data_IF_136335077421
#
_entry.id   IF_136335077421
#
_cell.length_a   1.000
_cell.length_b   1.000
_cell.length_c   1.000
_cell.angle_alpha   90.00
_cell.angle_beta   90.00
_cell.angle_gamma   90.00
#
_symmetry.space_group_name_H-M   'P 1'
#
loop_
_entity.id
_entity.type
_entity.pdbx_description
1 polymer ?
#
# COMPACT_ATOMS: atom_id res chain seq x y z
N UNK A 1 15.78 -68.38 27.26
CA UNK A 1 15.44 -68.20 26.21
C UNK A 1 14.65 -66.64 26.46
N UNK A 2 15.69 -65.58 26.06
CA UNK A 2 15.07 -64.20 25.83
C UNK A 2 14.99 -63.66 24.44
N UNK A 3 13.94 -63.18 24.44
CA UNK A 3 13.46 -62.51 23.30
C UNK A 3 12.12 -61.76 23.27
N UNK A 4 12.25 -60.64 23.63
CA UNK A 4 11.48 -59.66 24.07
C UNK A 4 11.68 -58.32 23.92
N UNK A 5 11.15 -58.14 22.49
CA UNK A 5 10.97 -56.37 22.47
C UNK A 5 11.79 -55.51 22.27
N UNK A 6 12.63 -55.75 20.61
CA UNK A 6 13.19 -54.64 19.88
C UNK A 6 12.75 -54.22 19.03
N UNK A 7 11.23 -54.22 18.35
CA UNK A 7 10.86 -53.65 17.27
C UNK A 7 10.02 -52.11 17.64
N UNK A 8 10.23 -51.80 18.87
CA UNK A 8 9.14 -50.57 18.98
C UNK A 8 9.65 -49.46 19.56
N UNK A 9 10.78 -49.58 20.05
CA UNK A 9 11.75 -48.04 19.92
C UNK A 9 12.29 -47.52 18.31
N UNK A 10 12.51 -48.05 17.70
CA UNK A 10 13.15 -47.13 16.68
C UNK A 10 12.14 -46.51 15.27
N UNK A 11 10.79 -47.51 15.68
CA UNK A 11 9.72 -46.84 14.78
C UNK A 11 9.01 -45.39 15.60
N UNK A 12 9.20 -45.08 16.87
CA UNK A 12 8.94 -44.33 17.84
C UNK A 12 9.53 -42.98 17.85
N UNK A 13 10.83 -43.51 17.53
CA UNK A 13 12.05 -42.02 17.18
C UNK A 13 12.04 -41.45 15.88
N UNK A 14 11.21 -42.54 14.75
CA UNK A 14 11.33 -41.95 13.58
C UNK A 14 9.83 -41.27 13.33
N UNK A 15 8.81 -41.08 13.95
CA UNK A 15 7.52 -40.45 14.02
C UNK A 15 7.76 -39.42 15.03
N UNK A 16 8.59 -38.83 15.49
CA UNK A 16 9.17 -37.87 16.24
C UNK A 16 10.01 -36.76 15.30
N UNK A 17 10.73 -37.46 14.61
CA UNK A 17 11.63 -36.40 13.60
C UNK A 17 10.84 -36.23 12.66
N UNK A 18 10.15 -37.08 11.98
CA UNK A 18 9.38 -36.09 11.22
C UNK A 18 8.17 -35.18 11.04
N UNK A 19 7.59 -35.34 12.63
CA UNK A 19 6.65 -33.98 13.19
C UNK A 19 7.96 -32.42 12.97
N UNK A 20 8.72 -32.93 13.50
CA UNK A 20 9.84 -31.52 13.71
C UNK A 20 10.55 -31.28 12.13
N UNK A 21 10.34 -31.89 11.20
CA UNK A 21 11.09 -31.55 9.79
C UNK A 21 9.80 -30.97 8.93
N UNK A 22 8.54 -31.06 9.39
CA UNK A 22 7.55 -30.08 8.80
C UNK A 22 7.52 -28.78 9.39
N UNK A 23 7.45 -28.11 10.74
CA UNK A 23 8.12 -26.97 11.05
C UNK A 23 8.64 -25.84 10.73
N UNK A 24 9.86 -26.14 10.02
CA UNK A 24 10.63 -25.07 8.79
C UNK A 24 9.66 -25.04 7.46
N UNK A 25 8.73 -24.64 7.63
CA UNK A 25 8.30 -23.99 6.44
C UNK A 25 8.96 -22.05 6.63
N UNK A 26 9.19 -22.30 5.83
CA UNK A 26 10.52 -20.99 5.52
C UNK A 26 9.04 -19.70 5.55
N UNK A 27 9.22 -18.79 6.74
CA UNK A 27 8.19 -18.23 6.55
C UNK A 27 9.02 -16.66 5.37
N UNK A 28 8.12 -16.80 4.56
CA UNK A 28 8.68 -15.93 3.35
C UNK A 28 8.87 -14.65 3.61
N UNK A 29 9.82 -14.11 3.65
CA UNK A 29 9.79 -12.94 3.51
C UNK A 29 9.45 -12.53 2.66
N UNK A 30 8.55 -11.22 2.33
CA UNK A 30 8.46 -10.61 1.05
C UNK A 30 9.53 -10.15 0.72
N UNK A 31 9.66 -10.29 -0.90
CA UNK A 31 10.76 -10.45 -1.44
C UNK A 31 11.60 -9.21 -1.91
N UNK A 32 12.78 -8.33 -1.92
CA UNK A 32 12.96 -7.37 -2.48
C UNK A 32 12.80 -7.10 -3.85
N UNK A 33 12.39 -6.09 -4.14
CA UNK A 33 12.06 -5.69 -5.46
C UNK A 33 13.22 -5.71 -6.28
N UNK A 34 13.31 -6.72 -7.63
CA UNK A 34 14.30 -7.21 -8.13
C UNK A 34 14.77 -6.17 -9.75
N UNK A 35 14.15 -4.89 -9.60
CA UNK A 35 14.63 -4.49 -10.72
C UNK A 35 15.34 -3.53 -10.81
N UNK A 36 16.58 -3.47 -11.53
CA UNK A 36 17.83 -2.29 -11.38
C UNK A 36 17.43 -0.83 -10.98
N UNK A 37 17.73 -0.22 -10.21
CA UNK A 37 18.48 0.80 -9.87
C UNK A 37 18.33 1.71 -10.61
N UNK A 38 18.21 1.59 -11.93
CA UNK A 38 18.59 2.39 -12.95
C UNK A 38 16.94 3.11 -13.61
N UNK A 39 15.56 2.13 -12.66
CA UNK A 39 14.85 2.78 -13.28
C UNK A 39 14.04 3.66 -12.57
N UNK A 40 14.82 4.35 -11.43
CA UNK A 40 13.99 5.53 -10.43
C UNK A 40 15.60 6.25 -10.44
N UNK A 41 15.19 6.76 -9.09
CA UNK A 41 16.01 8.15 -8.72
C UNK A 41 15.81 9.60 -9.99
N UNK A 42 14.67 9.98 -10.51
CA UNK A 42 14.40 11.09 -11.20
C UNK A 42 15.08 12.29 -10.78
N UNK A 43 15.85 12.61 -11.63
CA UNK A 43 17.20 13.92 -11.08
C UNK A 43 16.27 15.24 -10.45
N UNK A 44 15.13 15.05 -11.15
CA UNK A 44 14.43 16.86 -10.66
C UNK A 44 13.49 16.36 -8.95
N UNK A 45 13.68 14.86 -8.60
CA UNK A 45 13.29 14.69 -7.63
C UNK A 45 13.90 15.33 -6.34
N UNK A 46 15.33 15.53 -6.56
CA UNK A 46 15.96 16.38 -5.89
C UNK A 46 15.59 17.76 -5.05
N UNK A 47 15.39 18.62 -6.70
CA UNK A 47 14.31 19.93 -6.20
C UNK A 47 13.37 19.95 -4.88
N UNK A 48 12.53 18.80 -5.32
CA UNK A 48 11.55 18.67 -4.66
C UNK A 48 12.04 17.95 -2.95
N UNK A 49 12.87 17.72 -2.66
CA UNK A 49 13.61 17.21 -1.51
C UNK A 49 13.97 18.49 -0.84
N UNK A 50 15.06 19.44 -1.40
CA UNK A 50 15.36 20.91 -1.19
C UNK A 50 14.24 21.37 -0.50
N UNK A 51 13.13 21.92 -1.37
CA UNK A 51 12.22 22.56 -1.12
C UNK A 51 11.21 22.16 -0.17
N UNK A 52 10.68 20.34 0.06
CA UNK A 52 9.65 20.21 1.21
C UNK A 52 10.89 19.75 2.43
N UNK A 53 12.16 19.91 2.71
CA UNK A 53 12.69 19.73 3.77
C UNK A 53 12.42 21.06 4.32
N UNK A 54 11.53 22.15 4.01
CA UNK A 54 11.61 23.26 4.30
C UNK A 54 9.73 23.41 4.78
N UNK A 55 9.14 23.65 3.56
CA UNK A 55 7.99 23.40 3.71
C UNK A 55 6.98 22.55 4.12
N UNK A 56 7.60 20.92 4.13
CA UNK A 56 6.68 19.82 4.80
C UNK A 56 7.86 19.01 5.51
N UNK A 57 8.77 19.71 6.45
CA UNK A 57 10.19 18.82 7.04
C UNK A 57 9.58 17.16 8.04
N UNK A 58 8.38 17.16 8.20
CA UNK A 58 7.91 15.69 8.27
C UNK A 58 7.42 15.30 7.84
N UNK A 59 6.96 14.85 6.29
CA UNK A 59 7.12 14.10 4.76
C UNK A 59 8.22 13.66 4.93
N UNK A 60 9.51 14.78 4.50
CA UNK A 60 10.63 14.69 3.93
C UNK A 60 11.65 13.90 4.97
N UNK A 61 11.24 13.77 6.32
CA UNK A 61 11.56 13.14 7.10
C UNK A 61 11.29 11.74 7.65
N UNK A 62 10.22 11.44 7.30
CA UNK A 62 9.46 10.22 6.93
C UNK A 62 9.84 9.63 5.96
N UNK A 63 10.08 10.31 5.06
CA UNK A 63 10.89 9.51 3.40
C UNK A 63 12.12 9.59 3.56
N UNK A 64 13.27 9.89 4.58
CA UNK A 64 14.17 9.78 4.94
C UNK A 64 14.88 8.87 5.63
N UNK A 65 13.46 8.67 6.54
CA UNK A 65 13.87 7.40 7.52
C UNK A 65 12.98 5.83 7.09
N UNK A 66 12.62 6.12 5.16
CA UNK A 66 11.99 4.67 4.75
C UNK A 66 13.64 3.80 3.91
N UNK A 67 12.84 2.62 3.78
CA UNK A 67 14.08 1.90 2.33
C UNK A 67 13.54 2.36 0.95
N UNK A 68 12.95 3.25 1.07
CA UNK A 68 12.62 3.90 -0.49
C UNK A 68 14.04 4.47 -0.91
N UNK A 69 14.01 5.63 -0.04
CA UNK A 69 15.33 6.86 0.38
C UNK A 69 16.61 6.00 0.02
N UNK A 70 16.76 4.63 1.05
CA UNK A 70 17.91 4.20 0.87
C UNK A 70 18.16 3.30 -0.32
N UNK A 71 17.25 3.33 -0.72
CA UNK A 71 17.27 2.73 -2.01
C UNK A 71 17.17 3.57 -3.08
N UNK A 72 17.37 4.55 -3.29
CA UNK A 72 17.34 6.51 -4.29
C UNK A 72 16.26 6.12 -4.63
N UNK A 73 15.42 6.04 -4.17
CA UNK A 73 13.83 6.33 -4.95
C UNK A 73 13.46 7.35 -4.22
N UNK A 74 13.14 8.67 -4.89
CA UNK A 74 12.74 9.97 -4.59
C UNK A 74 11.16 10.39 -4.65
N UNK A 75 10.78 11.73 -4.70
CA UNK A 75 9.79 12.20 -4.58
C UNK A 75 8.97 11.83 -6.26
N UNK A 76 9.48 11.93 -7.23
CA UNK A 76 9.21 12.41 -8.31
C UNK A 76 8.64 10.50 -8.99
N UNK A 77 10.01 9.76 -8.33
CA UNK A 77 9.41 7.87 -8.99
C UNK A 77 8.20 8.07 -8.23
N UNK A 78 7.89 8.37 -7.30
CA UNK A 78 6.08 8.14 -7.05
C UNK A 78 4.97 9.19 -7.93
N UNK A 79 5.66 10.00 -7.44
CA UNK A 79 4.39 11.35 -7.87
C UNK A 79 4.14 11.74 -9.68
N UNK A 80 5.17 11.81 -9.92
CA UNK A 80 5.11 12.00 -11.64
C UNK A 80 4.20 11.34 -12.07
N UNK A 81 3.41 12.34 -12.50
CA UNK A 81 2.15 12.29 -13.69
C UNK A 81 2.68 12.81 -15.30
N UNK A 82 1.53 12.07 -15.71
CA UNK A 82 1.52 12.32 -17.32
C UNK A 82 0.00 13.77 -16.97
N UNK A 83 0.10 14.47 -18.04
CA UNK A 83 -0.44 16.05 -18.53
C UNK A 83 -2.19 15.24 -18.70
N UNK A 84 -1.87 14.29 -18.88
CA UNK A 84 -3.45 13.78 -19.23
C UNK A 84 -3.84 12.28 -18.26
N UNK A 85 -3.53 12.34 -16.96
CA UNK A 85 -3.83 11.93 -15.99
C UNK A 85 -5.46 13.00 -15.43
N UNK A 86 -6.13 12.71 -15.06
CA UNK A 86 -7.17 13.08 -14.41
C UNK A 86 -6.59 14.63 -13.11
N UNK A 87 -6.30 13.49 -12.34
CA UNK A 87 -5.45 14.51 -11.16
C UNK A 87 -4.08 14.97 -11.40
N UNK A 88 -3.14 15.43 -12.85
CA UNK A 88 -1.97 15.95 -12.91
C UNK A 88 -2.30 17.18 -12.32
N UNK A 89 -1.28 18.20 -11.71
CA UNK A 89 -1.19 19.44 -11.57
C UNK A 89 -0.06 19.60 -11.60
N UNK A 90 0.09 20.97 -12.26
CA UNK A 90 1.63 21.63 -12.72
C UNK A 90 1.87 21.80 -11.22
N UNK A 91 3.31 21.85 -10.69
CA UNK A 91 3.63 21.79 -9.17
C UNK A 91 5.62 22.26 -9.42
N UNK A 92 5.67 23.46 -9.64
CA UNK A 92 7.32 24.18 -9.51
C UNK A 92 7.86 23.97 -10.42
N UNK A 93 7.19 23.51 -12.01
CA UNK A 93 7.46 23.47 -13.13
C UNK A 93 7.78 22.00 -13.54
N UNK A 94 7.04 21.09 -12.63
CA UNK A 94 6.96 19.07 -12.59
C UNK A 94 5.31 19.15 -12.71
N UNK A 95 4.88 18.36 -13.31
CA UNK A 95 4.24 17.39 -13.30
C UNK A 95 3.45 16.41 -12.25
N UNK A 96 2.81 16.27 -11.52
CA UNK A 96 2.40 15.63 -10.11
C UNK A 96 1.12 15.09 -9.89
N UNK A 97 1.26 13.92 -9.48
CA UNK A 97 -0.46 13.55 -9.47
C UNK A 97 -0.28 13.42 -7.23
N UNK A 98 -1.61 14.26 -6.75
CA UNK A 98 -0.93 14.12 -5.15
C UNK A 98 -1.58 12.56 -4.81
N UNK A 99 -2.01 12.02 -5.48
CA UNK A 99 -2.23 10.44 -5.31
C UNK A 99 -1.19 9.81 -5.82
N UNK A 100 -0.64 8.86 -5.25
CA UNK A 100 -0.11 7.67 -5.78
C UNK A 100 -0.46 6.55 -5.66
N UNK A 101 -0.99 5.73 -6.76
CA UNK A 101 -2.25 4.86 -6.90
C UNK A 101 -1.75 3.44 -6.67
N UNK A 102 -2.18 2.22 -6.30
CA UNK A 102 -1.57 0.90 -6.63
C UNK A 102 -0.81 0.79 -8.21
N UNK A 103 -1.86 1.25 -8.68
CA UNK A 103 -0.43 1.00 -10.75
C UNK A 103 0.92 1.57 -10.07
N UNK A 104 1.05 3.19 -9.31
CA UNK A 104 2.19 3.53 -9.65
C UNK A 104 3.23 2.67 -8.40
N UNK A 105 2.79 2.28 -7.60
CA UNK A 105 3.61 1.28 -6.40
C UNK A 105 3.30 0.08 -7.72
N UNK A 106 3.11 -0.25 -8.27
CA UNK A 106 2.91 -1.55 -9.30
C UNK A 106 3.64 -1.41 -10.60
N UNK A 107 4.64 -0.52 -10.56
CA UNK A 107 5.56 -0.54 -11.55
C UNK A 107 6.99 -1.32 -10.59
N UNK A 108 7.03 -1.55 -9.78
CA UNK A 108 8.24 -1.99 -8.64
C UNK A 108 7.39 -3.21 -8.09
N UNK A 109 6.14 -3.01 -7.45
CA UNK A 109 5.66 -4.02 -6.34
C UNK A 109 4.96 -4.62 -7.26
N UNK A 110 4.95 -5.03 -8.59
CA UNK A 110 4.31 -6.24 -9.21
C UNK A 110 3.24 -7.02 -8.44
N UNK A 111 4.22 -8.31 -7.78
CA UNK A 111 3.32 -8.80 -6.69
C UNK A 111 2.61 -7.94 -5.88
N UNK A 112 2.95 -8.14 -5.04
CA UNK A 112 2.23 -7.10 -3.91
C UNK A 112 0.89 -6.52 -4.58
N UNK A 113 1.31 -5.35 -5.80
CA UNK A 113 -0.13 -5.10 -6.48
C UNK A 113 -1.19 -6.48 -6.79
N UNK A 114 -0.63 -7.03 -7.36
CA UNK A 114 -1.27 -7.52 -7.63
C UNK A 114 -2.26 -8.58 -6.83
N UNK A 115 -1.60 -9.02 -5.68
CA UNK A 115 -2.26 -10.14 -4.32
C UNK A 115 -3.18 -9.08 -4.23
N UNK A 116 -3.10 -7.53 -3.99
CA UNK A 116 -3.92 -6.70 -3.16
C UNK A 116 -4.94 -6.32 -4.33
N UNK A 117 -4.92 -6.36 -5.68
CA UNK A 117 -6.12 -6.06 -6.59
C UNK A 117 -6.72 -7.44 -6.69
N UNK A 118 -6.49 -8.84 -6.13
CA UNK A 118 -7.07 -9.37 -6.35
C UNK A 118 -7.26 -9.73 -4.86
N UNK A 119 -7.92 -9.18 -3.51
CA UNK A 119 -8.05 -9.41 -2.73
C UNK A 119 -9.97 -8.68 -2.21
N UNK A 120 -10.02 -8.87 -1.34
CA UNK A 120 -11.74 -8.16 -0.83
C UNK A 120 -11.27 -7.19 -0.30
N UNK A 121 -9.77 -6.67 0.47
CA UNK A 121 -9.79 -5.24 0.51
C UNK A 121 -9.66 -4.53 -0.54
N UNK A 122 -9.18 -4.32 -1.59
CA UNK A 122 -9.31 -3.60 -2.59
C UNK A 122 -10.93 -3.46 -3.47
N UNK A 123 -11.78 -4.62 -2.81
CA UNK A 123 -13.00 -4.37 -3.42
C UNK A 123 -14.10 -4.05 -2.46
N UNK A 124 -13.73 -3.43 -1.59
CA UNK A 124 -14.51 -2.28 -0.38
C UNK A 124 -15.54 -2.03 -0.49
N UNK A 125 -15.46 -1.06 -1.58
CA UNK A 125 -16.28 -0.04 -2.16
C UNK A 125 -17.13 -0.68 -2.82
N UNK A 126 -16.68 -1.53 -3.92
CA UNK A 126 -17.76 -2.07 -4.85
C UNK A 126 -18.50 -3.35 -4.26
N UNK A 127 -17.89 -3.81 -2.99
CA UNK A 127 -19.12 -4.30 -1.95
C UNK A 127 -20.05 -3.39 -1.28
N UNK A 128 -19.26 -2.83 -0.70
CA UNK A 128 -20.62 -1.93 -0.26
C UNK A 128 -21.96 -1.15 -0.96
N UNK A 129 -21.37 -0.81 -2.19
CA UNK A 129 -21.96 -0.37 -3.19
C UNK A 129 -23.12 -1.11 -3.53
N UNK A 130 -22.79 -2.62 -4.05
CA UNK A 130 -23.56 -3.58 -3.93
C UNK A 130 -24.77 -4.35 -3.28
N UNK A 131 -23.90 -4.12 -1.54
CA UNK A 131 -24.71 -5.14 -1.16
C UNK A 131 -25.81 -4.11 0.04
N UNK A 132 -25.34 -2.64 0.07
CA UNK A 132 -25.92 -1.49 0.76
C UNK A 132 -25.98 -0.54 0.43
N UNK A 133 -26.98 -0.44 -1.14
CA UNK A 133 -26.91 1.08 -1.92
C UNK A 133 -27.46 1.87 -0.89
N UNK A 134 -26.36 3.01 -1.10
CA UNK A 134 -26.95 4.54 -0.65
C UNK A 134 -27.20 4.32 0.65
N UNK A 135 -27.33 3.62 1.82
CA UNK A 135 -27.81 3.95 3.15
C UNK A 135 -26.74 4.69 3.96
N UNK A 136 -25.24 4.65 3.60
CA UNK A 136 -24.47 5.95 4.46
C UNK A 136 -24.79 7.34 3.65
N UNK A 137 -24.87 7.56 2.52
CA UNK A 137 -25.49 8.46 1.37
C UNK A 137 -26.55 9.43 2.02
N UNK A 138 -27.68 8.44 2.34
CA UNK A 138 -28.72 8.75 2.25
C UNK A 138 -28.80 8.97 4.04
N UNK A 139 -28.45 8.66 5.17
CA UNK A 139 -28.34 8.83 6.01
C UNK A 139 -28.10 10.17 6.39
N UNK A 140 -26.26 10.28 5.90
CA UNK A 140 -25.14 10.95 6.31
C UNK A 140 -24.76 11.80 5.33
N UNK A 141 -24.77 13.03 5.54
CA UNK A 141 -24.58 13.89 4.52
C UNK A 141 -22.75 13.59 3.86
N UNK A 142 -22.35 14.16 2.73
CA UNK A 142 -20.60 13.32 2.00
C UNK A 142 -19.89 13.67 3.51
N UNK A 143 -20.26 14.95 3.87
CA UNK A 143 -18.86 15.44 5.14
C UNK A 143 -18.74 14.27 5.94
N UNK A 144 -19.72 14.10 6.74
CA UNK A 144 -19.86 13.14 7.67
C UNK A 144 -19.27 11.47 7.51
N UNK A 145 -19.90 10.82 6.35
CA UNK A 145 -19.28 9.85 5.29
C UNK A 145 -17.46 10.07 4.95
N UNK A 146 -18.02 10.88 4.59
CA UNK A 146 -15.81 11.13 4.31
C UNK A 146 -15.46 11.36 5.39
N UNK A 147 -15.00 11.74 6.95
CA UNK A 147 -14.65 11.64 7.81
C UNK A 147 -14.79 10.15 9.05
N UNK A 148 -15.85 9.57 8.26
CA UNK A 148 -16.04 8.05 9.10
C UNK A 148 -16.12 6.81 7.86
N UNK A 149 -17.16 6.34 7.30
CA UNK A 149 -17.08 5.48 6.79
C UNK A 149 -15.85 4.92 5.83
N UNK A 150 -15.75 6.38 4.99
CA UNK A 150 -14.79 6.06 3.84
C UNK A 150 -13.35 5.70 4.31
N UNK A 151 -13.32 6.57 5.41
CA UNK A 151 -11.73 6.49 6.10
C UNK A 151 -10.58 5.03 6.64
N UNK A 152 -12.51 4.19 6.62
CA UNK A 152 -11.81 2.52 6.61
C UNK A 152 -12.16 1.90 5.17
N UNK A 153 -13.02 2.07 5.04
CA UNK A 153 -13.70 1.21 3.69
C UNK A 153 -12.78 1.88 2.07
N UNK A 154 -12.98 2.91 1.78
CA UNK A 154 -12.13 4.06 1.42
C UNK A 154 -13.95 4.37 0.17
N UNK A 155 -13.90 5.27 -0.87
CA UNK A 155 -14.78 5.79 -1.47
C UNK A 155 -14.19 6.14 -2.85
N UNK A 156 -14.85 6.44 -3.89
CA UNK A 156 -14.06 6.99 -5.05
C UNK A 156 -13.85 8.34 -4.73
N UNK A 157 -12.62 9.03 -5.15
CA UNK A 157 -12.05 9.98 -5.32
C UNK A 157 -12.47 10.75 -6.13
N UNK A 158 -12.93 11.88 -6.09
CA UNK A 158 -13.41 13.19 -7.15
C UNK A 158 -12.34 14.24 -7.15
N UNK A 159 -12.04 14.44 -8.52
CA UNK A 159 -11.26 15.28 -8.75
C UNK A 159 -12.47 15.98 -9.89
N UNK A 160 -11.33 17.51 -9.48
CA UNK A 160 -11.95 18.50 -9.97
C UNK A 160 -11.26 19.41 -11.01
N UNK A 161 -12.13 19.70 -12.48
CA UNK A 161 -11.50 20.53 -13.39
C UNK A 161 -10.13 20.72 -13.70
N UNK A 162 -9.55 21.22 -12.14
CA UNK A 162 -8.53 21.70 -12.03
C UNK A 162 -7.41 20.79 -12.08
N UNK A 163 -7.74 19.04 -11.56
CA UNK A 163 -6.89 18.16 -11.23
C UNK A 163 -6.70 18.23 -9.97
N UNK A 164 -7.26 19.23 -9.08
CA UNK A 164 -7.32 19.07 -7.68
C UNK A 164 -8.45 17.97 -7.36
N UNK A 165 -8.19 17.46 -5.92
CA UNK A 165 -9.32 16.83 -4.85
C UNK A 165 -10.08 17.46 -4.07
N UNK A 166 -11.07 17.10 -4.50
CA UNK A 166 -12.36 17.03 -3.90
C UNK A 166 -12.13 16.82 -2.39
N UNK A 167 -12.68 17.70 -1.26
CA UNK A 167 -12.48 17.93 0.42
C UNK A 167 -13.90 16.53 0.44
N UNK A 168 -14.56 16.27 -0.61
CA UNK A 168 -15.81 15.44 -0.30
C UNK A 168 -15.16 14.35 -0.04
N UNK A 169 -14.24 13.44 -1.09
CA UNK A 169 -13.88 12.58 -0.97
C UNK A 169 -11.87 12.58 -0.85
N UNK A 170 -11.86 13.73 -0.36
CA UNK A 170 -10.05 13.08 -0.12
C UNK A 170 -9.62 14.17 1.36
N UNK A 171 -8.69 13.96 2.07
CA UNK A 171 -7.98 12.68 2.46
C UNK A 171 -8.58 11.48 2.61
N UNK A 172 -8.56 10.70 1.33
CA UNK A 172 -9.00 9.42 1.72
C UNK A 172 -7.59 7.97 1.67
N UNK A 173 -7.66 7.23 3.06
CA UNK A 173 -6.74 6.10 2.95
C UNK A 173 -7.28 4.98 3.23
N UNK A 174 -8.88 4.53 3.00
CA UNK A 174 -9.42 3.54 3.52
C UNK A 174 -9.10 2.22 1.92
N UNK A 175 -9.14 1.25 2.67
CA UNK A 175 -8.64 0.00 2.11
C UNK A 175 -9.05 -0.27 0.84
N UNK A 176 -10.08 0.00 0.34
CA UNK A 176 -10.49 0.18 -1.30
C UNK A 176 -11.25 0.85 -2.08
N UNK A 177 -10.34 2.16 -1.69
CA UNK A 177 -10.46 4.06 -2.28
C UNK A 177 -10.32 3.69 -3.75
N UNK A 178 -11.18 3.95 -4.53
CA UNK A 178 -11.25 4.47 -6.10
C UNK A 178 -10.56 5.20 -6.42
N UNK A 179 -9.35 5.03 -7.13
CA UNK A 179 -8.26 6.25 -6.92
C UNK A 179 -8.75 6.77 -8.81
N UNK A 180 -7.97 8.04 -9.16
CA UNK A 180 -8.34 8.96 -10.27
C UNK A 180 -7.96 7.60 -11.85
N UNK A 181 -7.29 7.12 -11.18
CA UNK A 181 -6.84 5.83 -12.90
C UNK A 181 -7.87 4.77 -12.64
N UNK A 182 -8.27 4.79 -12.15
CA UNK A 182 -9.67 3.83 -11.99
C UNK A 182 -8.83 2.23 -11.38
N UNK A 183 -7.87 2.09 -10.34
CA UNK A 183 -7.27 1.37 -9.57
C UNK A 183 -8.18 1.41 -8.56
N UNK A 184 -8.10 0.38 -7.80
CA UNK A 184 -8.79 -0.44 -6.40
C UNK A 184 -7.71 -0.18 -5.23
N UNK A 185 -7.92 0.76 -4.19
CA UNK A 185 -7.61 0.39 -2.83
C UNK A 185 -6.45 1.45 -2.50
N UNK A 186 -5.35 1.66 -1.55
CA UNK A 186 -4.70 2.54 -1.13
C UNK A 186 -3.36 1.78 -0.55
N UNK A 187 -2.51 1.48 -0.92
CA UNK A 187 -1.08 0.80 -0.23
C UNK A 187 -0.56 1.38 0.43
N UNK A 188 -1.25 2.52 1.47
CA UNK A 188 -0.99 3.36 2.30
C UNK A 188 -1.45 2.71 3.54
N UNK A 189 -2.40 1.88 3.70
CA UNK A 189 -3.55 1.60 4.53
C UNK A 189 -2.73 1.00 5.65
N UNK A 190 -1.79 -0.01 5.46
CA UNK A 190 -1.14 -0.75 6.51
C UNK A 190 0.34 0.28 7.16
N UNK A 191 0.86 0.34 5.84
CA UNK A 191 2.24 1.21 6.66
C UNK A 191 1.85 2.39 5.91
N UNK A 192 1.77 3.62 6.64
CA UNK A 192 2.06 5.00 6.46
C UNK A 192 2.90 5.64 5.29
N UNK A 193 2.44 6.41 4.62
CA UNK A 193 2.86 7.34 3.94
C UNK A 193 3.83 8.32 4.75
N UNK A 194 4.82 8.95 4.61
CA UNK A 194 6.07 8.85 3.94
C UNK A 194 7.05 7.60 4.02
N UNK A 195 6.62 6.88 5.21
CA UNK A 195 7.87 5.67 6.22
C UNK A 195 7.54 4.39 5.05
N UNK A 196 6.54 4.25 4.62
CA UNK A 196 6.44 2.71 4.31
C UNK A 196 6.67 1.48 4.86
N UNK A 197 7.07 1.36 6.09
CA UNK A 197 7.50 0.65 7.16
C UNK A 197 6.54 -0.54 7.36
N UNK A 198 7.76 -1.82 6.43
CA UNK A 198 7.31 -3.27 6.45
C UNK A 198 6.89 -3.70 7.94
N UNK A 199 7.46 -3.01 9.09
CA UNK A 199 7.94 -3.65 10.14
C UNK A 199 6.08 -2.62 11.00
N UNK A 200 5.98 -1.47 10.40
CA UNK A 200 4.36 -1.25 10.89
C UNK A 200 3.28 -1.78 10.29
N UNK A 201 3.36 -2.37 9.17
CA UNK A 201 1.97 -2.90 8.91
C UNK A 201 2.01 -4.92 9.49
N UNK A 202 3.29 -4.94 10.12
CA UNK A 202 2.95 -6.46 10.64
C UNK A 202 2.90 -6.07 12.38
N UNK A 203 2.33 -4.70 12.86
CA UNK A 203 2.10 -4.48 14.36
C UNK A 203 0.94 -4.88 14.04
N UNK A 204 0.04 -5.31 15.42
CA UNK A 204 -1.45 -5.16 15.35
C UNK A 204 -2.31 -3.81 15.24
N UNK A 205 -1.68 -2.77 15.83
CA UNK A 205 -2.19 -1.07 15.62
C UNK A 205 -2.72 -1.21 14.06
N UNK A 206 -1.78 -1.63 13.28
CA UNK A 206 -2.15 -1.34 11.84
C UNK A 206 -3.21 -1.51 10.96
N UNK A 207 -4.10 -2.42 11.96
CA UNK A 207 -5.67 -3.29 12.06
C UNK A 207 -6.35 -2.67 12.47
#
# INVERSE_FOLDING_TARGET
MVYANNYNRSARLLAIASVFWLSVHSIASAEMVKLSPDNWGIEGGKACIDCHEKASPGLTRQWRDSAHAEAGVNCLDCHQANTVEDDAITHEGSVIATIVSPKDCGRCHTLETSETQNSVHSQAVALLDSKIPGLAQQLSGKALISAGCTQCHGSTVEVRGDGTLSADSWPNTGIGRINPDGSRGSCSACHGRHQFSKAQARTPEAC
#
